data_IF_452443765124
#
_entry.id   IF_452443765124
#
_cell.length_a   1.000
_cell.length_b   1.000
_cell.length_c   1.000
_cell.angle_alpha   90.00
_cell.angle_beta   90.00
_cell.angle_gamma   90.00
#
_symmetry.space_group_name_H-M   'P 1'
#
loop_
_entity.id
_entity.type
_entity.pdbx_description
1 polymer ?
#
# COMPACT_ATOMS: atom_id res chain seq x y z
N UNK A 1 21.23 7.19 8.08
CA UNK A 1 19.77 7.23 8.19
C UNK A 1 19.38 6.52 9.69
N UNK A 2 18.26 6.97 10.19
CA UNK A 2 17.76 6.14 11.44
C UNK A 2 16.67 5.40 11.14
N UNK A 3 16.08 4.59 11.91
CA UNK A 3 15.06 3.55 11.42
C UNK A 3 14.01 4.10 11.11
N UNK A 4 13.71 5.42 12.10
CA UNK A 4 12.49 6.14 12.13
C UNK A 4 12.77 7.28 10.81
N UNK A 5 13.41 7.72 10.36
CA UNK A 5 13.65 8.47 9.29
C UNK A 5 13.03 7.62 7.93
N UNK A 6 13.49 6.41 8.00
CA UNK A 6 13.51 5.73 6.42
C UNK A 6 11.94 5.14 6.71
N UNK A 7 11.49 5.70 8.27
CA UNK A 7 9.94 4.68 8.12
C UNK A 7 8.82 6.56 7.71
N UNK A 8 9.55 7.12 8.25
CA UNK A 8 8.63 7.99 7.87
C UNK A 8 8.43 8.88 6.32
N UNK A 9 10.11 8.51 5.89
CA UNK A 9 9.46 8.73 4.57
C UNK A 9 8.94 7.62 3.47
N UNK A 10 8.73 6.37 3.79
CA UNK A 10 8.06 5.73 3.52
C UNK A 10 6.42 6.45 3.23
N UNK A 11 5.70 6.92 4.62
CA UNK A 11 5.03 7.50 5.31
C UNK A 11 4.36 8.48 4.17
N UNK A 12 5.29 8.80 4.03
CA UNK A 12 5.32 10.61 2.96
C UNK A 12 4.92 10.22 1.76
N UNK A 13 5.60 9.32 1.28
CA UNK A 13 5.27 8.46 -0.42
C UNK A 13 4.25 8.09 -0.36
N UNK A 14 3.49 7.62 0.85
CA UNK A 14 2.11 6.49 0.45
C UNK A 14 2.40 5.01 0.58
N UNK A 15 3.77 4.60 0.70
CA UNK A 15 3.95 3.36 0.89
C UNK A 15 3.18 2.37 1.93
N UNK A 16 2.44 1.12 1.55
CA UNK A 16 2.19 0.42 2.65
C UNK A 16 3.43 -0.24 3.73
N UNK A 17 2.27 -1.09 4.43
CA UNK A 17 3.26 -1.21 5.89
C UNK A 17 4.37 -2.30 5.67
N UNK A 18 4.32 -3.37 4.36
CA UNK A 18 5.61 -4.02 3.67
C UNK A 18 6.32 -3.46 3.15
N UNK A 19 6.28 -2.26 2.58
CA UNK A 19 7.46 -1.48 1.52
C UNK A 19 8.38 -1.06 2.56
N UNK A 20 7.71 0.00 3.72
CA UNK A 20 8.35 0.29 4.80
C UNK A 20 9.28 -0.81 6.12
N UNK A 21 8.93 -2.25 5.83
CA UNK A 21 9.78 -3.42 6.27
C UNK A 21 10.89 -3.75 5.33
N UNK A 22 10.76 -3.50 4.07
CA UNK A 22 11.60 -3.93 3.06
C UNK A 22 12.37 -2.66 2.96
N UNK A 23 12.37 -1.83 2.90
CA UNK A 23 13.17 -0.37 3.39
C UNK A 23 14.08 -0.63 4.94
N UNK A 24 13.46 -0.95 5.95
CA UNK A 24 14.60 -1.31 6.84
C UNK A 24 15.25 -2.43 6.98
N UNK A 25 14.29 -3.77 5.95
CA UNK A 25 15.57 -4.56 6.04
C UNK A 25 16.88 -4.10 4.61
N UNK A 26 16.47 -3.80 3.92
CA UNK A 26 17.60 -3.16 2.73
C UNK A 26 18.48 -2.80 3.58
N UNK A 27 18.52 -1.46 4.85
CA UNK A 27 19.01 -0.70 5.43
C UNK A 27 20.06 -1.67 6.65
N UNK A 28 19.33 -2.59 6.55
CA UNK A 28 20.13 -3.10 7.58
C UNK A 28 19.46 -3.25 9.06
N UNK A 29 18.89 -2.70 8.61
CA UNK A 29 17.94 -2.33 10.46
C UNK A 29 17.51 -3.39 11.59
N UNK A 30 18.16 -3.54 12.92
CA UNK A 30 17.67 -4.42 13.70
C UNK A 30 16.46 -4.74 13.60
N UNK A 31 16.10 -6.06 13.45
CA UNK A 31 14.54 -6.30 13.80
C UNK A 31 13.98 -5.94 15.36
N UNK A 32 14.54 -5.85 16.08
CA UNK A 32 13.94 -5.55 17.40
C UNK A 32 13.93 -3.94 17.34
N UNK A 33 14.58 -3.47 16.28
CA UNK A 33 14.18 -1.75 16.69
C UNK A 33 12.96 -1.61 15.63
N UNK A 34 12.20 -2.53 14.73
CA UNK A 34 11.16 -2.16 13.80
C UNK A 34 9.81 -2.23 14.20
N UNK A 35 9.74 -3.12 15.71
CA UNK A 35 8.21 -3.30 16.40
C UNK A 35 7.81 -1.45 16.85
N UNK A 36 9.28 -1.23 17.30
CA UNK A 36 8.79 0.12 17.84
C UNK A 36 9.21 1.26 16.98
N UNK A 37 9.59 1.27 15.51
CA UNK A 37 9.64 2.34 14.53
C UNK A 37 8.39 1.83 13.37
N UNK A 38 7.62 1.04 13.63
CA UNK A 38 6.37 0.92 12.71
C UNK A 38 4.78 0.42 13.61
N UNK A 39 4.67 0.83 14.71
CA UNK A 39 3.73 0.53 16.14
C UNK A 39 2.93 1.33 15.79
N UNK A 40 3.38 2.68 15.22
CA UNK A 40 2.21 3.46 14.82
C UNK A 40 2.12 4.03 13.27
N UNK A 41 2.31 3.03 12.53
CA UNK A 41 2.16 2.90 11.23
C UNK A 41 1.12 3.33 10.64
N UNK A 42 0.53 4.49 9.73
CA UNK A 42 -0.78 5.05 9.69
C UNK A 42 -1.67 3.67 8.66
N UNK A 43 -2.72 4.36 8.65
CA UNK A 43 -3.49 3.47 7.80
C UNK A 43 -3.51 4.58 6.44
N UNK A 44 -2.91 3.84 5.36
CA UNK A 44 -2.99 4.47 4.22
C UNK A 44 -4.11 4.23 3.25
N UNK A 45 -4.95 3.42 3.88
CA UNK A 45 -6.43 3.69 2.79
C UNK A 45 -6.43 4.85 1.61
N UNK A 46 -6.09 5.84 2.29
CA UNK A 46 -6.65 7.42 1.45
C UNK A 46 -5.67 7.59 0.26
N UNK A 47 -4.29 7.36 0.49
CA UNK A 47 -3.12 7.22 -0.15
C UNK A 47 -3.42 6.19 -1.37
N UNK A 48 -3.89 5.15 -0.47
CA UNK A 48 -4.45 3.93 -1.78
C UNK A 48 -5.43 4.54 -2.71
N UNK A 49 -6.70 5.38 -2.14
CA UNK A 49 -7.49 5.77 -2.87
C UNK A 49 -6.86 6.32 -4.10
N UNK A 50 -5.96 7.44 -4.16
CA UNK A 50 -5.06 8.37 -4.48
C UNK A 50 -4.76 7.60 -6.32
N UNK A 51 -3.88 6.79 -5.13
CA UNK A 51 -3.18 6.31 -5.91
C UNK A 51 -3.72 5.55 -7.07
N UNK A 52 -5.11 4.63 -6.98
CA UNK A 52 -6.04 3.65 -7.53
C UNK A 52 -6.48 4.73 -8.42
N UNK A 53 -7.08 6.23 -8.18
CA UNK A 53 -7.37 6.86 -8.61
C UNK A 53 -6.66 7.28 -10.23
N UNK A 54 -5.73 7.45 -9.78
CA UNK A 54 -4.72 8.35 -11.12
C UNK A 54 -4.34 6.87 -11.92
N UNK A 55 -4.68 6.11 -11.93
CA UNK A 55 -4.51 4.82 -12.65
C UNK A 55 -5.28 4.11 -13.43
N UNK A 56 -6.48 4.62 -12.79
CA UNK A 56 -8.05 3.79 -13.39
C UNK A 56 -8.55 5.26 -14.02
N UNK A 57 -8.52 5.03 -15.14
CA UNK A 57 -9.10 5.67 -16.13
C UNK A 57 -10.51 5.09 -16.68
N UNK A 58 -10.22 4.05 -16.34
CA UNK A 58 -11.70 3.73 -16.60
C UNK A 58 -11.94 2.50 -15.80
N UNK A 59 -12.85 2.56 -14.81
CA UNK A 59 -13.00 1.54 -13.38
C UNK A 59 -13.64 0.53 -14.06
N UNK A 60 -14.38 0.55 -14.94
CA UNK A 60 -15.33 -0.62 -15.32
C UNK A 60 -14.08 -1.62 -16.05
N UNK A 61 -13.26 -0.97 -16.52
CA UNK A 61 -12.14 -2.03 -17.38
C UNK A 61 -11.34 -3.33 -16.48
N UNK A 62 -11.82 -4.23 -16.48
CA UNK A 62 -11.31 -5.54 -15.76
C UNK A 62 -9.68 -5.65 -15.72
N UNK A 63 -9.21 -5.21 -16.61
CA UNK A 63 -7.58 -5.04 -16.70
C UNK A 63 -6.74 -3.88 -16.38
N UNK A 64 -7.59 -3.01 -16.19
CA UNK A 64 -7.01 -1.75 -15.69
C UNK A 64 -7.03 -1.59 -14.01
N UNK A 65 -8.21 -2.23 -13.51
CA UNK A 65 -8.33 -2.72 -12.54
C UNK A 65 -7.48 -3.74 -11.80
N UNK A 66 -7.11 -4.85 -12.61
CA UNK A 66 -5.96 -5.83 -12.08
C UNK A 66 -4.89 -5.36 -12.27
N UNK A 67 -4.54 -4.54 -13.03
CA UNK A 67 -3.03 -3.58 -13.28
C UNK A 67 -3.07 -2.46 -12.01
N UNK A 68 -3.99 -1.97 -11.78
CA UNK A 68 -3.69 -1.06 -10.61
C UNK A 68 -3.79 -1.95 -9.03
N UNK A 69 -4.49 -3.35 -8.99
CA UNK A 69 -3.99 -3.73 -7.93
C UNK A 69 -2.90 -4.00 -7.49
N UNK A 70 -2.45 -4.77 -9.10
CA UNK A 70 -0.81 -4.88 -8.62
C UNK A 70 0.06 -4.05 -8.10
N UNK A 71 -0.16 -2.86 -9.35
CA UNK A 71 0.71 -1.86 -8.58
C UNK A 71 0.33 -1.39 -7.15
N UNK A 72 -0.57 -1.09 -6.47
CA UNK A 72 -0.82 -0.85 -5.21
C UNK A 72 -0.31 -1.69 -4.16
N UNK A 73 -0.13 -3.33 -4.37
CA UNK A 73 0.45 -4.11 -3.69
C UNK A 73 2.16 -3.82 -3.99
N UNK A 74 2.82 -3.82 -4.98
CA UNK A 74 3.67 -3.62 -5.09
C UNK A 74 4.75 -2.17 -3.95
N UNK A 75 3.64 -1.49 -3.76
CA UNK A 75 4.33 0.03 -3.28
C UNK A 75 4.12 -0.66 -1.51
N UNK A 76 3.83 -2.02 -1.40
CA UNK A 76 3.82 -2.35 0.09
C UNK A 76 2.04 -2.29 1.05
N UNK A 77 1.10 -2.13 0.11
CA UNK A 77 -0.31 -2.77 0.81
C UNK A 77 -0.49 -4.10 0.85
N UNK A 78 -1.89 -4.29 1.59
CA UNK A 78 -2.08 -5.44 2.37
C UNK A 78 -2.98 -5.63 1.18
N UNK A 79 -3.43 -6.75 0.81
CA UNK A 79 -4.88 -6.87 -0.04
C UNK A 79 -5.80 -6.64 0.46
N UNK A 80 -6.08 -6.62 1.48
CA UNK A 80 -7.16 -6.50 2.35
C UNK A 80 -7.55 -4.49 2.29
N UNK A 81 -6.48 -3.67 2.59
CA UNK A 81 -6.19 -2.51 2.33
C UNK A 81 -6.71 -1.80 1.11
N UNK A 82 -6.21 -2.48 0.02
CA UNK A 82 -6.74 -2.22 -1.34
C UNK A 82 -7.64 -2.19 -1.64
N UNK A 83 -8.21 -3.82 -1.25
CA UNK A 83 -9.92 -4.04 -1.26
C UNK A 83 -10.52 -2.84 -0.86
N UNK A 84 -10.50 -2.44 0.62
CA UNK A 84 -11.23 -1.24 1.11
C UNK A 84 -11.18 -0.01 0.21
N UNK A 85 -9.74 -0.11 -0.42
CA UNK A 85 -9.65 1.53 -1.37
C UNK A 85 -10.83 1.17 -2.78
N UNK A 86 -10.82 0.29 -3.34
CA UNK A 86 -11.42 -0.19 -3.93
C UNK A 86 -13.09 -0.02 -4.45
N UNK A 87 -13.53 -0.44 -2.72
CA UNK A 87 -14.84 -0.58 -2.33
C UNK A 87 -15.19 1.44 -2.35
N UNK A 88 -13.82 1.96 -1.60
CA UNK A 88 -14.64 3.29 -1.66
C UNK A 88 -14.61 4.16 -3.27
N UNK A 89 -14.22 3.52 -4.24
CA UNK A 89 -13.88 3.80 -5.60
C UNK A 89 -15.63 3.08 -6.38
N UNK A 90 -15.67 2.43 -5.51
CA UNK A 90 -16.95 1.60 -6.07
C UNK A 90 -16.59 0.48 -7.41
N UNK A 91 -15.75 -0.36 -7.49
CA UNK A 91 -14.68 -1.15 -8.06
C UNK A 91 -14.82 -2.84 -7.32
N UNK A 92 -15.42 -2.63 -6.27
CA UNK A 92 -14.82 -4.08 -5.31
C UNK A 92 -15.49 -5.52 -6.27
N UNK A 93 -16.58 -5.43 -6.90
CA UNK A 93 -16.61 -6.38 -7.45
C UNK A 93 -16.43 -7.16 -7.77
N UNK A 94 -15.33 -6.28 -9.06
CA UNK A 94 -14.39 -7.36 -9.78
C UNK A 94 -13.24 -8.01 -9.00
N UNK A 95 -12.76 -7.07 -8.06
CA UNK A 95 -11.80 -8.01 -7.15
C UNK A 95 -12.27 -9.37 -5.82
N UNK A 96 -13.49 -8.97 -5.56
CA UNK A 96 -13.76 -10.01 -4.52
C UNK A 96 -14.16 -11.45 -5.79
N UNK A 97 -14.62 -11.70 -7.12
CA UNK A 97 -14.82 -12.54 -8.13
C UNK A 97 -13.46 -13.16 -8.11
N UNK A 98 -12.25 -12.69 -8.00
CA UNK A 98 -10.48 -13.47 -7.53
C UNK A 98 -10.71 -14.51 -6.34
N UNK A 99 -11.76 -14.69 -5.97
CA UNK A 99 -11.64 -15.55 -4.75
C UNK A 99 -12.86 -16.52 -5.20
#
# INVERSE_FOLDING_TARGET
QTARQIVERCIHKGYGLQRAKQALYEKQIPKDLWEEVLADYPDQTDAIVRFLQQKLRDPDDPKQVRRAIDAALRRGHSYGDVKRALERIGTESEFEEEY
#
